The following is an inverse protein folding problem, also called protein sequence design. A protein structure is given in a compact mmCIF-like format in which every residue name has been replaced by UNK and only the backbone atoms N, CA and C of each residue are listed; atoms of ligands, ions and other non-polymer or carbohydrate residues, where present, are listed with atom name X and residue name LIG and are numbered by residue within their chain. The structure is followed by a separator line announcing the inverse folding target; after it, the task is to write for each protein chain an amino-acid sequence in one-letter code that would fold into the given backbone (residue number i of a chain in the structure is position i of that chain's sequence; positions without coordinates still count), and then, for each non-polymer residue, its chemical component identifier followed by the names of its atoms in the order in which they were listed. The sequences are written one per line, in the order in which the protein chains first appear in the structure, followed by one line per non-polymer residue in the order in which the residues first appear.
data_IF_802031452944
#
_entry.id   IF_802031452944
#
_cell.length_a   1.000
_cell.length_b   1.000
_cell.length_c   1.000
_cell.angle_alpha   90.00
_cell.angle_beta   90.00
_cell.angle_gamma   90.00
#
_symmetry.space_group_name_H-M   'P 1'
#
loop_
_entity.id
_entity.type
_entity.pdbx_description
1 polymer ?
#
# COMPACT_ATOMS: atom_id res chain seq x y z
N UNK A 1 43.60 -6.52 -51.00
CA UNK A 1 42.60 -5.29 -51.50
C UNK A 1 41.63 -6.29 -52.09
N UNK A 2 40.75 -7.17 -50.70
CA UNK A 2 39.97 -8.16 -50.91
C UNK A 2 38.56 -7.64 -50.51
N UNK A 3 37.99 -7.86 -52.48
CA UNK A 3 36.44 -7.44 -52.57
C UNK A 3 35.57 -8.59 -51.87
N UNK A 4 34.84 -8.29 -50.86
CA UNK A 4 34.13 -9.25 -50.32
C UNK A 4 32.82 -8.92 -50.54
N UNK A 5 31.99 -10.15 -51.50
CA UNK A 5 30.23 -9.97 -52.00
C UNK A 5 29.95 -9.37 -50.64
N UNK A 6 29.05 -8.11 -50.68
CA UNK A 6 27.68 -8.19 -49.73
C UNK A 6 26.48 -9.31 -49.96
N UNK A 7 26.29 -9.81 -49.61
CA UNK A 7 25.16 -11.01 -49.00
C UNK A 7 24.10 -10.11 -48.60
N UNK A 8 22.97 -10.12 -49.98
CA UNK A 8 21.89 -9.66 -49.77
C UNK A 8 21.12 -10.62 -48.49
N UNK A 9 20.37 -9.52 -47.51
CA UNK A 9 19.56 -9.98 -46.48
C UNK A 9 18.10 -10.32 -46.48
N UNK A 10 18.00 -11.14 -46.63
CA UNK A 10 16.09 -11.67 -47.34
C UNK A 10 15.19 -10.89 -46.49
N UNK A 11 14.27 -10.53 -47.22
CA UNK A 11 13.33 -9.85 -46.57
C UNK A 11 12.38 -10.63 -45.19
N UNK A 12 13.23 -10.47 -44.14
CA UNK A 12 12.01 -11.20 -43.13
C UNK A 12 10.66 -10.41 -42.70
N UNK A 13 10.05 -10.06 -43.70
CA UNK A 13 8.82 -9.00 -43.23
C UNK A 13 7.60 -9.77 -43.62
N UNK A 14 6.96 -11.49 -43.89
CA UNK A 14 6.06 -11.95 -43.31
C UNK A 14 5.11 -12.14 -42.30
N UNK A 15 6.73 -12.86 -41.27
CA UNK A 15 5.88 -13.13 -39.96
C UNK A 15 5.54 -12.77 -39.21
N UNK A 16 6.04 -11.10 -39.10
CA UNK A 16 5.64 -10.06 -37.89
C UNK A 16 3.81 -10.26 -38.20
N UNK A 17 3.79 -9.42 -39.47
CA UNK A 17 2.12 -9.43 -39.43
C UNK A 17 1.46 -10.27 -39.29
N UNK A 18 1.63 -11.23 -39.71
CA UNK A 18 0.94 -12.42 -39.66
C UNK A 18 0.90 -12.73 -37.80
N UNK A 19 1.62 -12.30 -37.27
CA UNK A 19 1.52 -12.58 -35.77
C UNK A 19 0.51 -11.58 -35.14
N UNK A 20 0.99 -10.06 -35.38
CA UNK A 20 -0.23 -8.66 -35.09
C UNK A 20 -1.61 -9.45 -35.66
N UNK A 21 -1.31 -9.80 -37.12
CA UNK A 21 -2.93 -10.24 -37.34
C UNK A 21 -3.65 -11.74 -36.57
N UNK A 22 -2.72 -12.34 -36.22
CA UNK A 22 -2.85 -13.75 -35.25
C UNK A 22 -3.65 -12.63 -33.69
N UNK A 23 -2.62 -11.82 -33.16
CA UNK A 23 -3.27 -11.63 -31.94
C UNK A 23 -4.68 -10.43 -31.76
N UNK A 24 -4.86 -9.61 -32.97
CA UNK A 24 -5.77 -8.77 -33.16
C UNK A 24 -7.18 -9.96 -33.59
N UNK A 25 -6.98 -11.02 -33.68
CA UNK A 25 -8.38 -12.35 -34.04
C UNK A 25 -8.72 -12.66 -32.59
N UNK A 26 -7.34 -13.21 -31.95
CA UNK A 26 -8.00 -13.48 -30.33
C UNK A 26 -8.78 -12.49 -29.59
N UNK A 27 -8.33 -11.43 -29.47
CA UNK A 27 -8.36 -10.22 -28.50
C UNK A 27 -9.89 -10.01 -29.10
N UNK A 28 -10.55 -10.43 -30.72
CA UNK A 28 -11.80 -10.11 -31.32
C UNK A 28 -12.87 -10.74 -30.30
N UNK A 29 -12.22 -12.38 -30.53
CA UNK A 29 -12.83 -13.78 -30.01
C UNK A 29 -13.08 -13.45 -28.75
N UNK A 30 -12.00 -13.25 -27.72
CA UNK A 30 -12.41 -12.44 -26.65
C UNK A 30 -13.54 -11.64 -26.21
N UNK A 31 -13.30 -10.26 -26.72
CA UNK A 31 -14.56 -9.58 -26.29
C UNK A 31 -16.19 -9.92 -27.02
N UNK A 32 -16.13 -10.98 -27.68
CA UNK A 32 -17.25 -11.27 -28.26
C UNK A 32 -17.48 -12.24 -27.00
N UNK A 33 -17.07 -13.36 -26.19
CA UNK A 33 -17.02 -14.11 -25.39
C UNK A 33 -18.00 -13.29 -24.41
N UNK A 34 -17.37 -12.17 -23.83
CA UNK A 34 -17.72 -11.22 -22.76
C UNK A 34 -19.31 -10.95 -23.02
N UNK A 35 -19.85 -10.74 -24.36
CA UNK A 35 -21.04 -10.64 -24.45
C UNK A 35 -22.10 -11.34 -24.79
N UNK A 36 -21.97 -12.80 -24.41
CA UNK A 36 -22.98 -13.53 -24.20
C UNK A 36 -22.88 -13.84 -22.81
N UNK A 37 -23.60 -12.87 -21.65
CA UNK A 37 -24.27 -13.43 -20.40
C UNK A 37 -25.34 -14.59 -20.77
N UNK A 38 -24.82 -15.10 -20.23
CA UNK A 38 -25.94 -16.46 -19.95
C UNK A 38 -27.42 -15.79 -19.27
N UNK A 39 -28.10 -16.52 -20.20
CA UNK A 39 -29.60 -16.22 -20.49
C UNK A 39 -29.98 -16.59 -18.69
N UNK A 40 -31.30 -16.18 -18.27
CA UNK A 40 -30.84 -16.92 -16.82
C UNK A 40 -32.23 -17.73 -16.87
N UNK A 41 -31.69 -18.95 -17.22
CA UNK A 41 -32.61 -20.10 -17.24
C UNK A 41 -32.90 -20.82 -15.44
N UNK A 42 -34.30 -19.48 -15.39
CA UNK A 42 -34.61 -20.18 -14.24
C UNK A 42 -35.46 -21.20 -14.10
N UNK A 43 -35.50 -22.49 -14.15
CA UNK A 43 -35.95 -23.96 -13.89
C UNK A 43 -35.08 -24.63 -12.62
N UNK A 44 -35.05 -23.97 -11.31
CA UNK A 44 -34.97 -24.56 -10.05
C UNK A 44 -36.55 -23.65 -8.96
N UNK A 45 -37.68 -24.14 -9.27
CA UNK A 45 -38.28 -24.21 -8.06
C UNK A 45 -38.04 -24.14 -6.60
N UNK A 46 -37.33 -23.44 -5.79
CA UNK A 46 -36.76 -23.64 -4.32
C UNK A 46 -38.20 -23.29 -3.68
N UNK A 47 -38.49 -24.77 -3.27
CA UNK A 47 -39.81 -25.03 -2.48
C UNK A 47 -39.48 -23.58 -1.49
N UNK A 48 -40.46 -22.79 -0.83
CA UNK A 48 -40.70 -21.52 0.30
C UNK A 48 -39.94 -22.34 1.41
N UNK A 49 -39.28 -22.58 1.96
CA UNK A 49 -39.05 -22.31 3.65
C UNK A 49 -38.99 -21.55 3.79
N UNK A 50 -39.43 -20.08 3.85
CA UNK A 50 -40.02 -18.78 4.38
C UNK A 50 -40.01 -18.26 6.04
N UNK A 51 -39.14 -19.59 6.45
CA UNK A 51 -38.81 -19.58 7.95
C UNK A 51 -38.40 -17.87 8.80
N UNK A 52 -38.71 -17.05 9.01
CA UNK A 52 -38.54 -15.79 9.71
C UNK A 52 -37.45 -16.30 10.73
N UNK A 53 -35.90 -15.68 10.65
CA UNK A 53 -35.10 -16.04 11.31
C UNK A 53 -35.50 -14.36 11.75
N UNK A 54 -36.62 -14.44 12.95
CA UNK A 54 -36.35 -13.13 14.00
C UNK A 54 -35.03 -13.33 14.76
N UNK A 55 -34.86 -12.36 14.65
CA UNK A 55 -33.26 -12.32 15.56
C UNK A 55 -33.85 -12.64 16.93
N UNK A 56 -33.92 -13.39 17.63
CA UNK A 56 -34.38 -13.72 19.01
C UNK A 56 -33.39 -12.49 19.84
N UNK A 57 -33.67 -11.57 20.53
CA UNK A 57 -32.84 -11.01 21.50
C UNK A 57 -32.03 -12.06 22.48
N UNK A 58 -30.70 -12.14 22.54
CA UNK A 58 -29.82 -13.23 23.57
C UNK A 58 -30.19 -13.76 25.10
N UNK A 59 -31.57 -14.05 24.71
CA UNK A 59 -31.89 -15.07 25.81
C UNK A 59 -31.06 -16.51 26.29
N UNK A 60 -30.53 -16.32 27.71
CA UNK A 60 -29.76 -17.12 27.72
C UNK A 60 -30.16 -18.57 26.99
N UNK A 61 -29.10 -19.09 26.41
CA UNK A 61 -29.82 -20.65 26.33
C UNK A 61 -29.12 -21.55 27.20
N UNK A 62 -30.52 -22.63 27.62
CA UNK A 62 -30.55 -23.41 28.67
C UNK A 62 -29.40 -24.59 28.28
N UNK A 63 -28.11 -24.88 28.94
CA UNK A 63 -27.20 -25.32 28.62
C UNK A 63 -26.23 -24.75 29.11
N UNK A 64 -24.72 -25.93 29.75
CA UNK A 64 -23.60 -25.72 30.08
C UNK A 64 -22.94 -24.48 28.67
N UNK A 65 -22.28 -23.68 29.14
CA UNK A 65 -21.56 -22.96 28.23
C UNK A 65 -21.01 -23.68 27.74
N UNK A 66 -20.23 -23.41 26.05
CA UNK A 66 -19.74 -23.59 25.54
C UNK A 66 -18.40 -24.66 25.98
N UNK A 67 -17.73 -25.64 25.70
CA UNK A 67 -16.23 -25.41 26.42
C UNK A 67 -15.17 -24.12 26.38
N UNK A 68 -14.46 -24.14 27.00
CA UNK A 68 -13.42 -23.03 27.07
C UNK A 68 -12.71 -23.14 25.56
N UNK A 69 -12.48 -24.58 25.16
CA UNK A 69 -11.65 -24.94 24.12
C UNK A 69 -12.85 -24.93 22.85
N UNK A 70 -13.71 -24.42 22.74
CA UNK A 70 -14.38 -24.11 21.77
C UNK A 70 -15.30 -22.80 21.89
N UNK A 71 -14.98 -22.20 22.73
CA UNK A 71 -14.84 -20.48 22.65
C UNK A 71 -13.66 -20.08 22.10
N UNK A 72 -14.00 -19.67 20.88
CA UNK A 72 -12.93 -19.02 20.08
C UNK A 72 -12.43 -18.08 21.28
N UNK A 73 -11.15 -17.56 21.04
CA UNK A 73 -11.09 -16.50 21.62
C UNK A 73 -11.35 -15.41 20.72
N UNK A 74 -12.74 -14.85 21.50
CA UNK A 74 -13.26 -13.21 21.32
C UNK A 74 -12.43 -12.23 21.42
N UNK A 75 -12.22 -12.39 19.99
CA UNK A 75 -11.19 -11.23 19.05
C UNK A 75 -10.40 -10.34 20.22
N UNK A 76 -9.59 -10.42 21.12
CA UNK A 76 -9.42 -9.99 22.25
C UNK A 76 -8.85 -8.53 21.47
N UNK A 77 -9.98 -7.21 22.48
CA UNK A 77 -10.12 -6.08 21.70
C UNK A 77 -8.76 -5.75 21.43
N UNK A 78 -8.19 -5.27 19.98
CA UNK A 78 -6.74 -4.93 19.59
C UNK A 78 -6.25 -4.13 20.01
N UNK A 79 -6.68 -3.40 21.47
CA UNK A 79 -6.84 -1.90 22.26
C UNK A 79 -5.51 -2.01 22.68
N UNK A 80 -5.52 -2.99 23.52
CA UNK A 80 -4.49 -3.35 24.69
C UNK A 80 -3.01 -3.56 24.05
N UNK A 81 -2.54 -3.79 22.76
CA UNK A 81 -1.22 -4.44 22.18
C UNK A 81 -0.51 -3.40 21.59
N UNK A 82 -1.13 -2.17 21.47
CA UNK A 82 -0.40 -1.60 20.18
C UNK A 82 0.44 -0.70 21.05
N UNK A 83 0.48 -0.31 22.54
CA UNK A 83 0.98 0.33 23.43
C UNK A 83 2.24 0.13 23.67
N UNK A 84 2.23 -1.61 24.09
CA UNK A 84 3.09 -2.32 24.46
C UNK A 84 4.41 -2.39 22.76
N UNK A 85 4.33 -1.62 22.01
CA UNK A 85 5.21 -1.47 21.06
C UNK A 85 5.42 -2.80 20.09
N UNK A 86 4.51 -3.96 20.14
CA UNK A 86 4.20 -5.35 19.53
C UNK A 86 3.70 -4.93 18.16
N UNK A 87 4.07 -5.62 17.35
CA UNK A 87 3.52 -5.60 15.78
C UNK A 87 2.44 -5.87 15.54
N UNK A 88 0.96 -4.63 15.42
CA UNK A 88 0.22 -5.44 14.83
C UNK A 88 -0.02 -7.00 14.52
N UNK A 89 -1.48 -7.58 14.54
CA UNK A 89 -1.21 -8.55 13.58
C UNK A 89 -1.46 -8.64 12.08
N UNK A 90 -1.20 -9.54 11.36
CA UNK A 90 -1.29 -8.91 10.16
C UNK A 90 -3.07 -8.81 9.03
N UNK A 91 -3.83 -9.45 10.05
CA UNK A 91 -5.32 -9.32 10.02
C UNK A 91 -5.68 -7.54 9.93
N UNK A 92 -4.94 -7.19 11.41
CA UNK A 92 -5.25 -6.03 11.30
C UNK A 92 -4.18 -5.31 10.16
N UNK A 93 -3.54 -5.39 10.43
CA UNK A 93 -2.23 -4.55 9.02
C UNK A 93 -2.95 -4.47 7.69
N UNK A 94 -3.76 -5.60 7.61
CA UNK A 94 -4.36 -5.90 6.19
C UNK A 94 -5.75 -4.61 6.02
N UNK A 95 -6.52 -4.54 7.11
CA UNK A 95 -7.50 -3.62 7.38
C UNK A 95 -7.28 -2.55 7.45
N UNK A 96 -6.21 -2.25 8.19
CA UNK A 96 -5.37 -0.69 8.38
C UNK A 96 -5.33 -0.04 7.01
N UNK A 97 -4.70 -0.84 6.17
CA UNK A 97 -4.32 -0.12 4.74
C UNK A 97 -4.84 -0.46 4.01
N UNK A 98 -6.13 -0.55 4.01
CA UNK A 98 -7.07 -1.15 3.04
C UNK A 98 -7.56 0.14 2.02
N UNK A 99 -7.95 0.90 3.47
CA UNK A 99 -8.49 2.26 2.40
C UNK A 99 -7.22 3.01 1.59
N UNK A 100 -6.29 3.20 1.97
CA UNK A 100 -5.32 3.68 1.17
C UNK A 100 -4.91 3.08 -0.06
N UNK A 101 -5.00 1.46 0.05
CA UNK A 101 -4.27 0.66 -1.61
C UNK A 101 -5.65 1.08 -2.24
N UNK A 102 -6.76 0.97 -2.24
CA UNK A 102 -7.94 1.01 -2.62
C UNK A 102 -7.46 2.71 -3.20
N UNK A 103 -7.01 3.42 -3.22
CA UNK A 103 -7.03 4.85 -4.19
C UNK A 103 -5.55 4.83 -4.60
N UNK A 104 -4.74 3.93 -4.69
CA UNK A 104 -3.28 3.71 -5.26
C UNK A 104 -3.76 3.62 -6.71
N UNK A 105 -2.91 4.09 -7.51
CA UNK A 105 -2.52 3.81 -9.06
C UNK A 105 -2.48 2.91 -9.57
N UNK A 106 -2.34 1.44 -8.99
CA UNK A 106 -2.05 0.31 -9.32
C UNK A 106 -3.06 -0.86 -8.54
N UNK A 107 -4.42 -1.08 -8.73
CA UNK A 107 -5.26 -1.57 -8.03
C UNK A 107 -5.06 -3.27 -7.95
N UNK A 108 -4.30 -3.80 -9.49
CA UNK A 108 -3.83 -5.09 -9.68
C UNK A 108 -2.50 -5.24 -8.81
N UNK A 109 -2.03 -4.65 -7.77
CA UNK A 109 -1.07 -4.54 -7.16
C UNK A 109 -1.19 -4.81 -5.71
N UNK A 110 -2.29 -4.92 -5.64
CA UNK A 110 -3.08 -5.01 -4.72
C UNK A 110 -3.22 -6.47 -3.49
N UNK A 111 -2.23 -6.71 -2.02
CA UNK A 111 -2.77 -8.29 -2.06
C UNK A 111 -4.08 -8.47 -1.88
N UNK A 112 -4.56 -9.76 -1.99
CA UNK A 112 -6.11 -10.31 -1.57
C UNK A 112 -6.55 -10.39 -0.19
N UNK A 113 -5.37 -10.55 0.80
CA UNK A 113 -5.99 -10.08 1.87
C UNK A 113 -6.38 -8.86 2.26
N UNK A 114 -6.44 -7.67 1.78
CA UNK A 114 -6.66 -6.51 1.59
C UNK A 114 -8.44 -6.48 0.77
N UNK A 115 -8.18 -6.93 -0.27
CA UNK A 115 -9.94 -6.49 -0.88
C UNK A 115 -10.95 -7.50 0.00
N UNK A 116 -10.67 -8.68 0.76
CA UNK A 116 -12.12 -9.30 1.37
C UNK A 116 -12.08 -9.07 3.22
N UNK A 117 -11.75 -7.82 3.51
CA UNK A 117 -11.85 -7.99 4.98
C UNK A 117 -13.27 -7.43 4.96
N UNK A 118 -14.27 -7.14 4.17
CA UNK A 118 -15.55 -6.49 4.76
C UNK A 118 -16.58 -7.46 4.40
N UNK A 119 -16.55 -8.82 4.23
CA UNK A 119 -17.39 -9.69 4.14
C UNK A 119 -17.47 -10.58 5.62
N UNK A 120 -18.63 -9.44 6.49
CA UNK A 120 -18.92 -10.30 7.47
C UNK A 120 -19.94 -11.55 7.65
N UNK A 121 -20.08 -11.92 6.75
CA UNK A 121 -20.85 -13.10 5.93
C UNK A 121 -19.69 -14.39 5.60
N UNK A 122 -18.62 -13.92 5.30
CA UNK A 122 -17.38 -14.95 4.96
C UNK A 122 -17.78 -16.31 6.05
N UNK A 123 -17.84 -17.14 6.34
CA UNK A 123 -18.35 -18.15 7.18
C UNK A 123 -17.13 -18.49 7.31
N UNK A 124 -17.20 -19.42 8.76
CA UNK A 124 -15.25 -19.71 9.14
C UNK A 124 -14.62 -20.97 8.36
N UNK A 125 -15.29 -21.09 6.94
CA UNK A 125 -14.75 -22.07 5.71
C UNK A 125 -14.36 -21.56 4.82
N UNK A 126 -14.44 -20.22 4.53
CA UNK A 126 -13.82 -19.89 2.79
C UNK A 126 -12.25 -19.70 2.98
N UNK A 127 -11.96 -20.81 3.05
CA UNK A 127 -10.42 -20.92 2.27
C UNK A 127 -10.55 -19.84 0.94
N UNK A 128 -9.68 -18.76 1.76
CA UNK A 128 -9.32 -17.77 0.77
C UNK A 128 -8.16 -18.22 -0.37
N UNK A 129 -8.13 -18.64 -1.44
CA UNK A 129 -7.18 -19.42 -2.46
C UNK A 129 -5.95 -18.13 -2.55
N UNK A 130 -4.98 -18.20 -1.97
CA UNK A 130 -4.21 -17.27 -2.68
C UNK A 130 -3.50 -17.27 -4.16
N UNK A 131 -3.65 -16.34 -4.38
CA UNK A 131 -3.07 -16.43 -5.92
C UNK A 131 -1.72 -16.30 -6.23
N UNK A 132 -1.37 -16.98 -7.67
CA UNK A 132 -0.14 -17.52 -7.97
C UNK A 132 1.12 -16.75 -7.52
N UNK A 133 0.82 -15.42 -7.52
CA UNK A 133 1.47 -14.14 -7.71
C UNK A 133 2.01 -14.07 -5.88
N UNK A 134 0.77 -14.28 -4.74
CA UNK A 134 1.11 -14.37 -3.61
C UNK A 134 1.52 -15.78 -3.35
N UNK A 135 1.33 -16.95 -3.96
CA UNK A 135 2.06 -17.69 -3.84
C UNK A 135 3.42 -18.11 -4.14
N UNK A 136 3.84 -17.50 -4.80
CA UNK A 136 5.06 -17.25 -5.68
C UNK A 136 5.75 -16.31 -4.30
N UNK A 137 5.46 -15.34 -4.21
CA UNK A 137 5.94 -14.29 -2.93
C UNK A 137 6.16 -15.36 -1.86
N UNK A 138 4.98 -15.81 -1.36
CA UNK A 138 5.38 -16.71 0.20
C UNK A 138 6.37 -17.56 -0.31
N UNK A 139 6.62 -18.42 -1.54
CA UNK A 139 7.68 -18.87 -1.19
C UNK A 139 9.24 -18.69 -1.41
N UNK A 140 9.19 -17.59 -1.98
CA UNK A 140 9.91 -16.77 -2.04
C UNK A 140 10.26 -15.89 -0.46
N UNK A 141 9.48 -15.70 -0.22
CA UNK A 141 9.84 -15.25 1.47
C UNK A 141 10.03 -16.41 2.57
N UNK A 142 9.61 -17.43 2.33
CA UNK A 142 10.08 -18.92 3.03
C UNK A 142 11.49 -19.02 3.10
N UNK A 143 12.29 -18.79 1.94
CA UNK A 143 13.09 -19.50 2.03
C UNK A 143 14.01 -18.74 2.41
N UNK A 144 13.85 -17.51 3.03
CA UNK A 144 14.30 -16.13 3.76
C UNK A 144 14.21 -16.17 4.72
N UNK A 145 13.24 -16.62 5.74
CA UNK A 145 13.34 -17.56 7.40
C UNK A 145 13.29 -18.22 7.65
N UNK A 146 14.95 -19.01 6.92
CA UNK A 146 15.19 -20.53 7.21
C UNK A 146 16.06 -20.44 8.00
N UNK A 147 15.84 -20.18 9.40
CA UNK A 147 16.37 -20.92 10.95
C UNK A 147 17.40 -20.79 11.28
N UNK A 148 17.63 -19.40 11.74
CA UNK A 148 18.48 -19.30 13.16
C UNK A 148 18.07 -18.48 14.13
N UNK A 149 16.63 -18.87 15.42
CA UNK A 149 16.51 -18.27 16.11
C UNK A 149 17.03 -17.19 17.17
N UNK A 150 17.96 -16.96 16.26
CA UNK A 150 19.07 -15.95 17.25
C UNK A 150 19.67 -15.22 16.62
N UNK A 151 19.52 -15.39 15.55
CA UNK A 151 20.18 -14.17 14.28
C UNK A 151 18.99 -13.69 13.56
N UNK A 152 19.10 -12.27 13.71
CA UNK A 152 18.22 -11.27 12.60
C UNK A 152 18.09 -11.91 11.64
N UNK A 153 16.84 -12.46 10.66
CA UNK A 153 16.91 -12.83 9.50
C UNK A 153 17.84 -11.66 8.48
N UNK A 154 18.86 -11.89 8.40
CA UNK A 154 19.87 -11.59 7.52
C UNK A 154 19.10 -11.93 5.98
N UNK A 155 18.09 -11.22 5.14
CA UNK A 155 17.78 -11.76 3.70
C UNK A 155 19.35 -12.16 3.09
N UNK A 156 19.34 -13.43 2.64
CA UNK A 156 20.09 -13.70 1.84
C UNK A 156 20.95 -12.88 0.81
N UNK A 157 21.96 -12.16 0.81
CA UNK A 157 21.54 -10.89 -0.48
C UNK A 157 21.61 -11.45 -1.66
N UNK A 158 21.68 -12.65 -2.18
CA UNK A 158 21.22 -13.60 -3.57
C UNK A 158 19.54 -13.77 -4.28
N UNK A 159 18.94 -13.65 -2.79
CA UNK A 159 17.69 -13.38 -3.66
C UNK A 159 16.62 -12.75 -3.72
N UNK A 160 16.94 -10.87 -3.13
CA UNK A 160 16.32 -9.78 -3.47
C UNK A 160 17.61 -9.20 -4.37
N UNK A 161 17.30 -9.98 -5.93
CA UNK A 161 18.34 -9.37 -6.72
C UNK A 161 17.65 -8.04 -7.20
N UNK A 162 18.86 -6.94 -7.33
CA UNK A 162 18.52 -5.72 -8.34
C UNK A 162 17.47 -6.13 -9.36
N UNK A 163 17.56 -7.10 -10.28
CA UNK A 163 17.26 -7.25 -11.42
C UNK A 163 15.66 -7.63 -11.96
N UNK A 164 15.44 -7.52 -10.10
CA UNK A 164 13.50 -8.28 -9.98
C UNK A 164 13.29 -6.74 -10.43
N UNK A 165 11.52 -7.51 -11.83
CA UNK A 165 11.05 -6.17 -12.65
C UNK A 165 10.48 -5.38 -10.95
N UNK A 166 10.40 -3.75 -10.91
CA UNK A 166 9.62 -3.01 -10.32
C UNK A 166 8.28 -3.45 -9.52
N UNK A 167 7.49 -3.56 -10.25
CA UNK A 167 6.05 -4.43 -10.18
C UNK A 167 6.03 -5.67 -9.08
N UNK A 168 6.66 -6.05 -9.54
CA UNK A 168 6.96 -7.38 -8.16
C UNK A 168 7.77 -6.65 -6.93
N UNK A 169 8.76 -5.94 -6.87
CA UNK A 169 9.56 -5.20 -5.95
C UNK A 169 8.12 -4.36 -5.32
N UNK A 170 7.26 -3.74 -5.76
CA UNK A 170 6.31 -3.17 -5.20
C UNK A 170 5.68 -3.96 -4.22
N UNK A 171 5.35 -5.42 -4.87
CA UNK A 171 4.30 -5.92 -4.73
C UNK A 171 5.04 -7.04 -3.52
N UNK A 172 6.00 -7.60 -3.58
CA UNK A 172 6.78 -7.78 -2.18
C UNK A 172 6.52 -6.98 -1.33
N UNK A 173 6.86 -5.38 -1.06
CA UNK A 173 7.10 -4.54 -0.01
C UNK A 173 5.48 -4.50 0.09
N UNK A 174 4.37 -4.32 -0.33
CA UNK A 174 3.21 -4.59 0.03
C UNK A 174 2.38 -5.37 0.92
N UNK A 175 3.12 -6.69 0.32
CA UNK A 175 2.58 -8.29 1.05
C UNK A 175 3.58 -8.49 2.09
N UNK A 176 4.68 -7.49 2.35
CA UNK A 176 5.28 -7.97 3.34
C UNK A 176 5.08 -7.41 3.94
N UNK A 177 4.58 -6.19 4.20
CA UNK A 177 3.75 -5.07 5.07
C UNK A 177 2.55 -5.19 6.08
N UNK A 178 1.86 -6.41 4.93
CA UNK A 178 0.70 -7.03 5.43
C UNK A 178 1.24 -8.36 6.57
N UNK A 179 2.15 -9.00 5.80
CA UNK A 179 2.20 -10.31 6.57
C UNK A 179 3.29 -10.33 7.22
N UNK A 180 4.31 -10.21 7.04
CA UNK A 180 5.54 -9.88 7.60
C UNK A 180 6.36 -8.99 7.41
N UNK A 181 6.40 -7.58 8.19
CA UNK A 181 7.02 -6.50 8.42
C UNK A 181 8.33 -6.39 7.71
N UNK A 182 9.01 -6.29 6.78
CA UNK A 182 10.65 -5.96 6.57
C UNK A 182 10.92 -5.20 7.01
N UNK A 183 12.24 -6.07 8.10
CA UNK A 183 13.83 -4.65 8.49
C UNK A 183 13.95 -3.55 7.56
N UNK A 184 14.57 -2.54 7.93
CA UNK A 184 15.21 -1.53 7.03
C UNK A 184 16.04 -1.80 6.01
N UNK A 185 17.21 -3.24 6.19
CA UNK A 185 18.26 -3.64 5.49
C UNK A 185 17.55 -4.10 3.95
N UNK A 186 16.29 -4.79 4.36
CA UNK A 186 15.62 -5.97 3.79
C UNK A 186 14.52 -4.92 2.69
N UNK A 187 14.23 -3.63 2.92
CA UNK A 187 13.57 -2.81 2.62
C UNK A 187 14.46 -2.32 1.70
N UNK A 188 15.86 -2.20 2.24
CA UNK A 188 16.72 -0.49 1.81
C UNK A 188 17.11 -1.50 0.24
N UNK A 189 17.52 -2.75 0.44
CA UNK A 189 17.94 -3.51 -0.62
C UNK A 189 17.02 -3.82 -1.78
N UNK A 190 15.51 -4.12 -1.13
CA UNK A 190 14.45 -3.86 -2.40
C UNK A 190 13.85 -2.75 -2.90
N UNK A 191 14.42 -1.62 -2.87
CA UNK A 191 14.48 -0.34 -3.29
C UNK A 191 15.73 -0.13 -3.58
N UNK A 192 17.09 -0.71 -3.85
CA UNK A 192 18.24 -0.18 -4.63
C UNK A 192 18.75 0.47 -3.95
N UNK A 193 18.58 0.98 -2.88
CA UNK A 193 19.31 2.29 -2.10
C UNK A 193 21.04 1.67 -1.72
N UNK A 194 21.06 0.96 -1.27
CA UNK A 194 22.69 -0.09 -1.15
C UNK A 194 23.10 0.51 -2.61
N UNK A 195 22.63 -0.09 -3.19
CA UNK A 195 23.49 0.08 -5.14
C UNK A 195 23.34 1.11 -5.32
N UNK A 196 22.98 2.16 -4.85
CA UNK A 196 22.87 3.80 -5.91
C UNK A 196 22.10 3.36 -6.69
N UNK A 197 20.81 2.65 -6.93
CA UNK A 197 19.94 2.60 -7.67
C UNK A 197 18.89 3.62 -7.20
N UNK A 198 17.58 3.34 -8.20
CA UNK A 198 16.82 4.09 -8.18
C UNK A 198 15.81 4.07 -7.12
N UNK A 199 15.40 4.46 -5.65
CA UNK A 199 14.67 4.77 -5.00
C UNK A 199 13.76 3.78 -5.02
N UNK A 200 12.64 4.17 -4.16
CA UNK A 200 11.26 3.49 -3.36
C UNK A 200 10.26 3.21 -4.68
N UNK A 201 10.50 3.28 -5.83
CA UNK A 201 9.86 2.95 -7.08
C UNK A 201 8.38 4.07 -7.00
N UNK A 202 8.49 5.26 -6.48
CA UNK A 202 7.55 6.04 -6.28
C UNK A 202 6.55 5.94 -4.63
N UNK A 203 6.83 4.63 -3.97
CA UNK A 203 6.00 4.69 -3.28
C UNK A 203 6.83 3.78 -1.47
N UNK A 204 6.26 4.22 -0.56
CA UNK A 204 7.11 3.98 0.58
C UNK A 204 6.22 3.05 1.89
N UNK A 205 6.61 2.34 2.01
CA UNK A 205 5.83 1.69 3.12
C UNK A 205 6.87 1.34 4.53
N UNK A 206 6.08 2.03 5.84
CA UNK A 206 7.10 1.80 6.75
C UNK A 206 6.30 0.90 7.96
N UNK A 207 6.37 -0.28 8.58
CA UNK A 207 5.20 -0.77 9.68
C UNK A 207 5.85 -1.51 10.75
N UNK A 208 5.87 -0.85 12.00
CA UNK A 208 6.45 -1.22 13.23
C UNK A 208 7.99 -0.71 13.24
N UNK A 209 8.50 -0.25 14.35
CA UNK A 209 9.86 0.02 14.84
C UNK A 209 10.91 -0.04 13.77
N UNK A 210 10.93 -2.06 13.69
CA UNK A 210 11.93 -2.71 13.00
C UNK A 210 12.48 -2.17 11.60
N UNK A 211 11.30 -1.62 10.73
CA UNK A 211 11.34 -1.36 9.59
C UNK A 211 12.10 -0.30 9.54
N UNK A 212 12.74 0.81 10.13
CA UNK A 212 13.25 1.92 10.50
C UNK A 212 15.18 1.28 11.31
N UNK A 213 14.35 0.28 11.78
CA UNK A 213 16.10 0.28 12.73
C UNK A 213 15.78 1.12 14.11
N UNK A 214 16.71 1.03 15.55
CA UNK A 214 16.29 2.32 15.75
C UNK A 214 16.77 3.28 15.85
N UNK A 215 17.57 3.80 14.59
CA UNK A 215 17.62 4.94 13.96
C UNK A 215 17.35 5.02 12.79
N UNK A 216 16.46 5.29 12.09
CA UNK A 216 16.59 5.40 10.58
C UNK A 216 17.53 6.51 10.35
N UNK A 217 18.66 6.73 10.07
CA UNK A 217 19.60 7.80 9.94
C UNK A 217 18.81 8.52 8.86
N UNK A 218 18.82 10.16 9.70
CA UNK A 218 18.15 11.13 9.26
C UNK A 218 18.53 11.69 7.35
N UNK A 219 19.37 11.34 7.00
CA UNK A 219 20.18 11.13 5.67
C UNK A 219 19.03 10.25 4.65
N UNK A 220 19.41 9.27 5.07
CA UNK A 220 18.64 8.07 4.57
C UNK A 220 16.82 8.40 4.27
N UNK A 221 16.25 8.47 4.97
CA UNK A 221 14.86 9.22 4.67
C UNK A 221 14.92 10.17 3.64
N UNK A 222 16.01 11.15 3.83
CA UNK A 222 16.15 12.56 3.22
C UNK A 222 16.15 11.97 1.57
N UNK A 223 17.00 10.49 1.43
CA UNK A 223 17.75 10.15 0.22
C UNK A 223 16.60 9.73 -0.59
N UNK A 224 15.52 9.15 0.41
CA UNK A 224 14.54 8.67 -0.28
C UNK A 224 13.65 9.27 -0.46
N UNK A 225 12.90 10.80 0.40
CA UNK A 225 12.53 11.60 0.03
C UNK A 225 12.74 12.79 -0.96
N UNK A 226 14.25 12.87 -1.33
CA UNK A 226 14.54 14.12 -2.34
C UNK A 226 15.91 13.04 -3.13
N UNK A 227 14.92 13.23 -4.52
CA UNK A 227 15.85 12.34 -4.81
C UNK A 227 17.18 12.80 -5.53
N UNK A 228 18.60 12.21 -5.35
CA UNK A 228 19.60 13.25 -5.53
C UNK A 228 19.54 14.16 -6.66
N UNK A 229 19.87 15.31 -6.42
CA UNK A 229 20.00 15.86 -7.18
C UNK A 229 20.93 16.19 -7.96
N UNK A 230 20.70 15.87 -9.36
CA UNK A 230 21.70 15.81 -10.95
C UNK A 230 23.05 16.22 -10.07
N UNK A 231 24.05 16.22 -9.55
CA UNK A 231 25.58 16.72 -9.58
C UNK A 231 25.30 17.84 -10.52
N UNK A 232 24.90 19.39 -10.07
CA UNK A 232 25.14 20.53 -11.22
C UNK A 232 26.85 20.11 -11.83
N UNK A 233 26.08 19.49 -12.85
CA UNK A 233 27.83 19.30 -13.92
C UNK A 233 28.22 20.56 -14.11
N UNK A 234 28.67 21.43 -13.33
CA UNK A 234 29.47 22.61 -13.94
C UNK A 234 30.29 22.03 -15.54
N UNK A 235 29.81 22.29 -15.91
CA UNK A 235 30.28 22.84 -17.49
C UNK A 235 32.10 22.83 -17.40
N UNK A 236 33.18 21.65 -17.40
CA UNK A 236 33.66 21.58 -17.95
C UNK A 236 33.89 21.78 -19.56
N UNK A 237 34.53 22.86 -20.00
CA UNK A 237 33.89 23.23 -21.28
C UNK A 237 34.86 21.93 -22.43
N UNK A 238 34.28 20.71 -22.60
CA UNK A 238 34.78 20.28 -23.69
C UNK A 238 33.84 19.86 -24.59
N UNK A 239 34.01 20.57 -25.53
CA UNK A 239 33.33 20.63 -27.03
C UNK A 239 33.80 19.56 -27.49
N UNK A 240 33.35 18.09 -27.56
CA UNK A 240 33.01 17.39 -28.83
C UNK A 240 31.93 16.16 -28.19
N UNK A 241 31.11 15.63 -29.58
CA UNK A 241 30.47 14.81 -29.73
C UNK A 241 29.04 14.38 -28.95
N UNK A 242 27.43 14.79 -29.47
CA UNK A 242 26.72 14.47 -28.98
C UNK A 242 26.08 12.94 -28.82
N UNK A 243 25.93 12.36 -28.17
CA UNK A 243 25.68 11.04 -28.16
C UNK A 243 24.50 11.19 -27.29
N UNK A 244 23.69 11.22 -29.05
CA UNK A 244 22.19 10.92 -29.24
C UNK A 244 21.72 10.02 -28.44
N UNK A 245 22.27 8.39 -28.33
CA UNK A 245 21.78 7.30 -27.78
C UNK A 245 22.30 7.09 -26.64
N UNK A 246 22.80 8.28 -25.38
CA UNK A 246 22.15 8.20 -24.11
C UNK A 246 21.22 8.62 -23.82
N UNK A 247 20.54 7.18 -23.46
CA UNK A 247 18.94 7.49 -22.88
C UNK A 247 19.53 7.75 -21.36
N UNK A 248 19.15 9.39 -21.61
CA UNK A 248 18.96 10.47 -20.44
C UNK A 248 18.73 9.39 -18.87
N UNK A 249 19.53 9.14 -18.20
CA UNK A 249 19.44 7.63 -17.52
C UNK A 249 18.67 8.44 -16.22
N UNK A 250 17.16 7.86 -16.21
CA UNK A 250 16.02 8.23 -16.04
C UNK A 250 15.63 8.59 -14.73
N UNK A 251 16.00 9.97 -14.15
CA UNK A 251 15.57 10.81 -12.92
C UNK A 251 14.49 9.49 -12.22
N UNK A 252 14.94 8.60 -11.15
CA UNK A 252 13.99 7.93 -9.90
C UNK A 252 12.87 8.38 -10.20
N UNK A 253 11.84 7.62 -10.32
CA UNK A 253 10.25 8.05 -10.34
C UNK A 253 9.85 9.05 -9.22
N UNK A 254 9.30 10.20 -8.99
CA UNK A 254 9.33 11.13 -7.68
C UNK A 254 8.53 10.48 -6.90
N UNK A 255 8.67 10.29 -5.10
CA UNK A 255 7.62 9.58 -4.42
C UNK A 255 6.54 10.10 -4.57
N UNK A 256 5.07 9.58 -4.43
CA UNK A 256 4.04 9.57 -4.99
C UNK A 256 3.02 9.23 -3.79
N UNK A 257 3.91 8.25 -3.08
CA UNK A 257 2.76 6.95 -2.09
C UNK A 257 3.74 7.03 -0.95
N UNK A 258 3.00 7.28 0.36
CA UNK A 258 4.18 7.04 1.39
C UNK A 258 3.22 6.39 2.83
N UNK A 259 3.23 5.47 3.33
CA UNK A 259 2.73 4.80 3.98
C UNK A 259 2.99 4.27 5.36
N UNK A 260 3.02 4.88 6.35
CA UNK A 260 3.41 4.70 7.91
C UNK A 260 2.64 4.15 8.78
N UNK A 261 2.73 2.79 9.56
CA UNK A 261 2.27 1.99 10.44
C UNK A 261 3.17 2.28 11.48
N UNK A 262 2.76 2.83 12.98
CA UNK A 262 2.82 2.04 14.19
C UNK A 262 4.54 2.63 13.73
N UNK A 263 4.77 3.09 13.12
CA UNK A 263 6.35 4.15 12.68
C UNK A 263 6.33 5.21 13.35
N UNK A 264 7.04 5.70 14.49
CA UNK A 264 7.55 7.21 14.58
C UNK A 264 7.75 8.22 13.47
N UNK A 265 6.94 8.66 12.48
CA UNK A 265 8.05 9.07 11.81
C UNK A 265 7.48 10.98 11.81
N UNK A 266 7.14 11.25 12.92
CA UNK A 266 6.61 12.93 13.28
C UNK A 266 8.12 13.74 13.31
N UNK A 267 9.05 13.77 13.46
CA UNK A 267 9.92 14.06 13.06
C UNK A 267 10.46 14.23 11.26
N UNK A 268 9.77 13.53 10.70
CA UNK A 268 10.46 13.98 9.23
C UNK A 268 9.01 14.80 8.57
N UNK A 269 8.54 14.78 9.05
CA UNK A 269 6.82 15.66 8.17
C UNK A 269 7.41 16.75 7.29
N UNK A 270 8.10 17.34 8.25
CA UNK A 270 8.86 18.64 7.24
C UNK A 270 9.48 18.60 5.86
N UNK A 271 10.16 17.05 5.94
CA UNK A 271 10.93 16.70 4.87
C UNK A 271 10.51 15.72 3.77
N UNK A 272 9.18 15.59 4.10
CA UNK A 272 7.78 15.00 2.76
C UNK A 272 8.15 15.80 1.43
N UNK A 273 8.59 15.07 0.19
CA UNK A 273 8.61 15.78 -0.70
C UNK A 273 7.24 16.29 -1.20
N UNK A 274 7.30 17.49 -1.74
CA UNK A 274 5.85 18.26 -2.31
C UNK A 274 4.74 16.86 -3.45
N UNK A 275 5.80 16.05 -4.07
CA UNK A 275 5.02 15.32 -4.69
C UNK A 275 4.25 13.88 -4.36
N UNK A 276 4.24 13.86 -2.96
CA UNK A 276 3.12 12.98 -2.36
C UNK A 276 1.74 13.00 -2.76
N UNK A 277 1.25 12.15 -3.27
CA UNK A 277 -0.54 12.85 -3.71
C UNK A 277 -1.41 11.63 -2.72
N UNK A 278 -0.44 10.37 -2.04
CA UNK A 278 -0.85 9.68 -1.46
C UNK A 278 -0.09 9.16 0.19
N UNK A 279 -1.02 9.58 1.13
CA UNK A 279 -0.43 9.95 2.79
C UNK A 279 -1.11 9.05 3.57
N UNK A 280 -0.53 8.03 4.20
CA UNK A 280 -1.00 7.44 4.92
C UNK A 280 -0.11 7.08 6.09
N UNK A 281 -0.58 8.05 7.57
CA UNK A 281 -0.27 7.65 8.67
C UNK A 281 -0.80 7.04 9.98
N UNK A 282 -0.91 5.76 9.98
CA UNK A 282 -2.14 5.07 10.91
C UNK A 282 -1.09 4.39 12.02
N UNK A 283 -1.77 4.69 12.99
CA UNK A 283 -1.13 4.52 14.03
C UNK A 283 -0.23 4.69 14.98
N UNK A 284 0.35 6.02 14.31
CA UNK A 284 1.43 6.52 14.77
C UNK A 284 1.56 6.97 16.01
N UNK A 285 2.81 6.70 16.49
CA UNK A 285 3.36 7.11 18.06
C UNK A 285 3.69 8.44 18.00
N UNK A 286 2.91 9.77 18.48
CA UNK A 286 3.97 10.83 18.88
C UNK A 286 5.11 11.30 19.79
N UNK A 287 6.02 11.88 19.04
CA UNK A 287 7.27 12.11 19.87
C UNK A 287 6.18 13.48 20.94
N UNK A 288 7.41 13.17 22.09
CA UNK A 288 6.42 13.88 23.34
C UNK A 288 6.33 15.38 23.15
N UNK A 289 7.58 16.15 22.05
CA UNK A 289 7.56 17.75 21.79
C UNK A 289 6.67 17.96 20.66
N UNK A 290 6.00 16.65 20.23
CA UNK A 290 5.01 17.14 18.68
C UNK A 290 3.62 17.04 19.04
N UNK A 291 2.95 18.16 19.06
CA UNK A 291 1.74 18.15 19.10
C UNK A 291 0.72 17.99 18.00
N UNK A 292 -0.73 17.00 18.28
CA UNK A 292 -1.45 17.23 17.41
C UNK A 292 -1.60 18.22 15.79
N UNK A 293 -1.78 19.26 16.53
CA UNK A 293 -1.81 20.84 15.75
C UNK A 293 -0.91 21.00 14.74
N UNK A 294 0.63 20.58 15.59
CA UNK A 294 1.52 20.37 14.70
C UNK A 294 2.00 19.95 13.58
N UNK A 295 1.32 18.54 13.67
CA UNK A 295 1.16 17.47 12.89
C UNK A 295 0.55 17.62 11.76
N UNK A 296 -0.54 18.29 11.91
CA UNK A 296 -1.55 19.03 11.13
C UNK A 296 -1.05 19.81 10.25
N UNK A 297 -0.18 21.03 10.36
CA UNK A 297 -0.06 22.05 10.33
C UNK A 297 1.23 21.75 9.20
N UNK A 298 2.29 21.34 9.75
CA UNK A 298 3.23 20.78 8.69
C UNK A 298 2.91 19.85 7.79
N UNK A 299 1.90 19.00 7.96
CA UNK A 299 1.20 18.09 6.40
C UNK A 299 0.44 19.15 5.36
N UNK A 300 -0.47 20.17 6.10
CA UNK A 300 -1.31 21.22 5.10
C UNK A 300 -0.39 21.80 4.62
N UNK A 301 0.76 22.52 5.51
CA UNK A 301 1.57 23.33 4.20
C UNK A 301 2.76 22.61 3.10
N UNK A 302 3.27 21.71 3.60
CA UNK A 302 4.06 20.89 2.83
C UNK A 302 3.26 19.91 1.26
N UNK A 303 2.08 19.42 1.58
CA UNK A 303 1.59 18.37 0.69
C UNK A 303 0.54 19.10 0.19
N UNK A 304 0.74 20.16 -0.52
CA UNK A 304 -0.30 20.69 -1.65
C UNK A 304 -0.89 19.46 -2.86
N UNK A 305 -0.06 18.76 -2.94
CA UNK A 305 -1.08 17.96 -3.91
C UNK A 305 -1.41 16.20 -3.60
N UNK A 306 -1.60 16.61 -2.70
CA UNK A 306 -2.30 15.22 -1.76
C UNK A 306 -3.57 15.06 -2.01
N UNK A 307 -3.84 13.67 -2.60
CA UNK A 307 -5.43 13.35 -3.08
C UNK A 307 -5.73 12.29 -1.97
N UNK A 308 -5.12 11.32 -1.58
CA UNK A 308 -5.21 10.85 0.03
C UNK A 308 -4.64 10.90 0.91
N UNK A 309 -5.44 11.16 2.07
CA UNK A 309 -5.25 10.97 3.19
C UNK A 309 -5.42 10.06 4.36
N UNK A 310 -4.66 8.90 4.72
CA UNK A 310 -5.44 8.28 5.93
C UNK A 310 -4.52 8.51 7.45
N UNK A 311 -5.54 9.25 8.28
CA UNK A 311 -4.77 9.10 9.89
C UNK A 311 -5.76 8.05 10.35
N UNK A 312 -6.28 7.22 10.62
CA UNK A 312 -6.62 6.25 10.74
C UNK A 312 -6.03 5.64 12.36
N UNK A 313 -6.43 5.05 13.00
CA UNK A 313 -6.04 4.47 14.66
C UNK A 313 -4.94 5.52 15.56
N UNK A 314 -5.35 6.56 15.20
CA UNK A 314 -4.45 7.87 15.64
C UNK A 314 -4.80 7.93 16.71
N UNK A 315 -4.90 7.42 18.25
CA UNK A 315 -5.32 8.65 19.09
C UNK A 315 -5.08 9.56 19.74
N UNK A 316 -3.78 10.09 19.24
CA UNK A 316 -3.56 11.46 19.51
C UNK A 316 -4.22 12.68 18.44
N UNK A 317 -5.42 11.95 17.86
CA UNK A 317 -6.10 13.03 17.02
C UNK A 317 -7.30 13.63 17.11
N UNK A 318 -7.42 14.89 17.63
CA UNK A 318 -8.47 15.29 18.50
C UNK A 318 -9.30 16.06 17.46
N UNK A 319 -10.38 16.68 17.78
CA UNK A 319 -11.92 17.45 16.81
C UNK A 319 -10.75 18.99 16.57
N UNK A 320 -9.75 18.98 17.83
CA UNK A 320 -9.32 20.75 17.48
C UNK A 320 -8.45 20.58 16.69
N UNK A 321 -7.74 19.67 16.42
CA UNK A 321 -6.28 19.64 15.63
C UNK A 321 -7.04 19.50 14.18
N UNK A 322 -7.72 18.87 14.03
CA UNK A 322 -8.80 18.64 12.81
C UNK A 322 -9.50 19.96 12.04
N UNK A 323 -10.29 21.10 13.17
CA UNK A 323 -10.22 22.19 12.63
C UNK A 323 -9.20 23.31 12.80
N UNK A 324 -8.56 22.90 13.24
CA UNK A 324 -7.64 24.50 12.82
C UNK A 324 -6.50 24.32 11.39
N UNK A 325 -7.26 22.80 10.95
CA UNK A 325 -6.69 22.80 9.39
C UNK A 325 -7.65 23.92 8.30
N UNK A 326 -7.29 24.10 7.34
CA UNK A 326 -7.82 24.88 6.29
C UNK A 326 -7.72 23.58 4.61
N UNK A 327 -8.54 22.99 5.01
CA UNK A 327 -9.15 21.91 4.09
C UNK A 327 -9.49 22.34 2.90
N UNK A 328 -9.77 23.34 2.48
CA UNK A 328 -10.39 24.10 1.64
C UNK A 328 -9.77 24.48 0.24
N UNK A 329 -8.58 25.64 1.24
CA UNK A 329 -7.53 26.55 0.72
C UNK A 329 -5.93 24.97 0.01
N UNK A 330 -5.86 24.66 1.10
CA UNK A 330 -4.66 23.98 1.09
C UNK A 330 -4.19 22.80 0.51
N UNK A 331 -5.14 21.91 0.28
CA UNK A 331 -5.75 20.87 -0.34
C UNK A 331 -6.60 20.47 -1.60
N UNK A 332 -6.44 21.34 -2.30
CA UNK A 332 -7.71 21.41 -3.22
C UNK A 332 -7.69 20.19 -4.17
N UNK A 333 -6.44 18.88 -4.14
CA UNK A 333 -6.29 17.88 -4.90
C UNK A 333 -7.41 16.93 -4.14
N UNK A 334 -7.07 17.20 -2.69
CA UNK A 334 -8.05 15.75 -2.07
C UNK A 334 -9.29 15.73 -2.07
N UNK A 335 -9.14 14.31 -2.29
CA UNK A 335 -10.60 13.77 -2.99
C UNK A 335 -10.59 12.37 -1.49
N UNK A 336 -9.82 11.92 -1.19
CA UNK A 336 -10.30 10.90 0.20
C UNK A 336 -9.23 11.28 1.70
N UNK A 337 -10.30 10.95 2.72
CA UNK A 337 -9.71 11.04 3.68
C UNK A 337 -10.36 9.95 4.62
N UNK A 338 -9.53 9.40 5.21
CA UNK A 338 -10.05 8.42 6.31
C UNK A 338 -9.59 8.73 8.07
N UNK A 339 -10.71 8.87 8.90
CA UNK A 339 -10.82 8.80 10.14
C UNK A 339 -10.97 7.33 10.51
N UNK A 340 -10.30 6.09 10.55
CA UNK A 340 -11.08 4.74 11.39
C UNK A 340 -10.42 4.89 12.70
N UNK A 341 -11.19 4.43 13.52
CA UNK A 341 -11.00 4.06 14.79
C UNK A 341 -10.49 5.38 15.76
N UNK A 342 -10.52 6.28 14.96
CA UNK A 342 -9.74 7.92 16.33
C UNK A 342 -10.59 7.90 17.15
N UNK A 343 -10.97 7.73 18.18
CA UNK A 343 -11.80 7.72 19.54
C UNK A 343 -11.84 9.03 20.44
N UNK A 344 -10.36 9.36 20.13
CA UNK A 344 -11.40 11.38 20.70
C UNK A 344 -11.54 12.32 19.43
N UNK A 345 -11.98 11.94 18.29
CA UNK A 345 -12.71 12.23 17.78
C UNK A 345 -14.15 12.40 17.71
N UNK A 346 -14.78 12.36 18.92
CA UNK A 346 -16.05 12.02 19.23
C UNK A 346 -17.15 12.95 18.74
N UNK A 347 -17.30 13.75 17.91
CA UNK A 347 -17.52 15.05 17.18
C UNK A 347 -17.65 14.85 16.25
N UNK A 348 -17.02 13.76 15.32
CA UNK A 348 -16.94 13.63 13.88
C UNK A 348 -18.16 13.94 13.19
N UNK A 349 -19.43 14.56 13.19
CA UNK A 349 -20.42 14.91 12.69
C UNK A 349 -20.47 16.45 12.70
N UNK A 350 -19.95 16.87 13.32
CA UNK A 350 -19.75 18.39 13.29
C UNK A 350 -18.02 18.92 12.66
N UNK A 351 -17.26 17.43 12.92
CA UNK A 351 -16.15 17.78 11.49
C UNK A 351 -16.49 17.75 10.31
N UNK A 352 -17.40 16.62 9.89
CA UNK A 352 -17.62 16.23 8.68
C UNK A 352 -18.52 17.49 8.16
N UNK A 353 -19.31 18.14 8.86
CA UNK A 353 -19.45 19.82 8.15
C UNK A 353 -18.40 20.43 7.38
N UNK A 354 -17.40 21.00 8.29
CA UNK A 354 -15.64 21.80 7.92
C UNK A 354 -15.53 20.90 6.83
N UNK A 355 -15.38 19.19 6.81
CA UNK A 355 -14.79 18.60 5.87
C UNK A 355 -15.73 18.53 4.39
N UNK A 356 -16.66 18.58 4.30
CA UNK A 356 -17.85 17.90 3.71
C UNK A 356 -18.43 19.62 2.90
N UNK A 357 -17.78 20.82 3.28
CA UNK A 357 -18.27 21.87 2.70
C UNK A 357 -17.46 22.19 1.37
N UNK A 358 -16.34 21.38 1.17
CA UNK A 358 -15.30 21.63 0.05
C UNK A 358 -15.98 20.87 -1.03
N UNK A 359 -16.32 21.41 -2.32
CA UNK A 359 -17.03 21.17 -3.34
C UNK A 359 -16.66 19.53 -4.21
N UNK A 360 -15.50 19.15 -3.63
CA UNK A 360 -14.59 17.99 -4.51
C UNK A 360 -14.15 16.57 -3.91
N UNK A 361 -15.10 16.76 -2.44
CA UNK A 361 -14.76 15.48 -2.09
C UNK A 361 -15.39 14.30 -2.91
N UNK A 362 -14.73 13.14 -3.11
CA UNK A 362 -15.26 11.78 -3.61
C UNK A 362 -15.82 10.91 -2.59
N UNK A 363 -14.78 10.96 -0.89
CA UNK A 363 -15.66 10.49 -0.04
C UNK A 363 -14.57 10.78 1.47
N UNK A 364 -15.52 11.09 2.81
CA UNK A 364 -15.03 11.24 3.64
C UNK A 364 -15.27 9.91 4.59
N UNK A 365 -14.35 9.34 5.21
CA UNK A 365 -14.65 7.81 5.75
C UNK A 365 -14.65 7.98 7.30
N UNK A 366 -15.54 7.73 8.48
CA UNK A 366 -15.14 7.58 9.68
C UNK A 366 -16.19 6.56 10.01
N UNK A 367 -15.06 5.47 10.77
CA UNK A 367 -15.86 3.83 11.09
C UNK A 367 -14.91 3.60 12.54
N UNK A 368 -15.82 3.97 13.15
CA UNK A 368 -15.39 3.08 14.54
C UNK A 368 -15.58 1.88 15.13
N UNK A 369 -14.73 1.12 15.04
CA UNK A 369 -14.57 -0.56 15.20
C UNK A 369 -15.46 -0.37 17.02
N UNK A 370 -16.15 -1.24 17.11
CA UNK A 370 -16.64 -1.87 18.11
C UNK A 370 -15.97 -2.57 18.74
#
# INVERSE_FOLDING_TARGET
MSDHPRRAIPPHEPQVNTLIAKSRREHALHSRSQHHGPAPTTLFSTLALGHQLRVYPRTRVAGPPPPRSWAYPTSTSVRSDISSGATPDAQWRAHAMRWIFLHLDQPGLIPHSVSHVDEGQSGPDALKIPTLREMCVRALISSLQTSDAETQPTIHESVLDPDLPEHLRRFIVRYSAIHFPLPWPALAQLWGIESGEQGADGEVIFVGRDAGGSTLPSSVIKNILVPPHEPDTQSGDDEDYPAWDTEEYTSAPPLKAFISIAYPITKYLTSFPPTITHLALIAIPLDRDVTPRIVMSRLSNGLRLLEALDLSCNPWLVADAINAVDWSTRWLRLRFVAFINCQNLKDFDSLSGVINNKRNWERAVHIDWA
#
